data_IF_870629642280
#
_entry.id   IF_870629642280
#
_cell.length_a   1.000
_cell.length_b   1.000
_cell.length_c   1.000
_cell.angle_alpha   90.00
_cell.angle_beta   90.00
_cell.angle_gamma   90.00
#
_symmetry.space_group_name_H-M   'P 1'
#
loop_
_entity.id
_entity.type
_entity.pdbx_description
1 polymer ?
#
# COMPACT_ATOMS: atom_id res chain seq x y z
N UNK A 1 12.62 -4.17 -9.76
CA UNK A 1 11.70 -4.72 -10.34
C UNK A 1 9.98 -4.38 -10.39
N UNK A 2 9.22 -4.29 -11.54
CA UNK A 2 8.30 -4.10 -10.68
C UNK A 2 6.72 -4.95 -10.62
N UNK A 3 6.84 -5.96 -9.57
CA UNK A 3 5.86 -7.12 -9.89
C UNK A 3 4.61 -7.21 -9.69
N UNK A 4 3.79 -7.20 -10.79
CA UNK A 4 2.19 -6.89 -10.87
C UNK A 4 1.27 -8.71 -10.87
N UNK A 5 0.53 -8.51 -10.84
CA UNK A 5 -0.62 -9.39 -10.70
C UNK A 5 -2.08 -8.75 -11.29
N UNK A 6 -2.32 -9.46 -12.45
CA UNK A 6 -3.40 -9.18 -13.66
C UNK A 6 -3.94 -10.56 -14.34
N UNK A 7 -5.17 -9.70 -15.28
CA UNK A 7 -5.63 -10.72 -15.76
C UNK A 7 -5.90 -10.63 -17.25
N UNK A 8 -5.78 -11.40 -17.72
CA UNK A 8 -5.48 -12.25 -19.06
C UNK A 8 -6.52 -12.86 -19.69
N UNK A 9 -7.57 -13.02 -20.93
CA UNK A 9 -8.68 -13.79 -21.29
C UNK A 9 -8.74 -14.58 -20.09
N UNK A 10 -9.48 -14.02 -18.94
CA UNK A 10 -10.39 -14.95 -17.73
C UNK A 10 -9.30 -15.60 -16.83
N UNK A 11 -8.02 -15.36 -16.91
CA UNK A 11 -6.91 -15.95 -16.56
C UNK A 11 -6.01 -14.77 -15.20
N UNK A 12 -5.93 -15.39 -14.33
CA UNK A 12 -5.74 -14.73 -13.34
C UNK A 12 -3.89 -15.28 -13.62
N UNK A 13 -3.09 -14.29 -13.58
CA UNK A 13 -1.44 -14.49 -13.95
C UNK A 13 -0.79 -13.47 -13.38
N UNK A 14 0.67 -13.64 -12.93
CA UNK A 14 1.90 -12.94 -12.76
C UNK A 14 2.52 -12.17 -13.68
N UNK A 15 3.44 -11.22 -13.31
CA UNK A 15 4.31 -10.69 -14.70
C UNK A 15 5.27 -9.29 -13.52
N UNK A 16 6.07 -9.37 -14.55
CA UNK A 16 6.94 -7.81 -14.48
C UNK A 16 6.75 -7.40 -15.10
N UNK A 17 6.01 -5.94 -14.87
CA UNK A 17 5.83 -4.69 -15.59
C UNK A 17 7.86 -4.28 -15.92
N UNK A 18 7.57 -4.03 -17.34
CA UNK A 18 9.04 -3.67 -18.57
C UNK A 18 8.31 -2.54 -19.31
N UNK A 19 8.53 -1.32 -18.86
CA UNK A 19 8.14 0.15 -20.02
C UNK A 19 6.36 -0.02 -20.01
N UNK A 20 6.44 -0.29 -21.06
CA UNK A 20 4.67 -0.27 -21.59
C UNK A 20 4.03 -1.80 -21.50
N UNK A 21 4.95 -2.68 -21.13
CA UNK A 21 4.88 -3.96 -21.67
C UNK A 21 4.92 -4.78 -19.96
N UNK A 22 4.01 -5.91 -20.11
CA UNK A 22 4.07 -6.98 -18.77
C UNK A 22 4.79 -8.10 -19.26
N UNK A 23 5.62 -8.77 -18.71
CA UNK A 23 6.40 -10.08 -18.58
C UNK A 23 5.41 -10.82 -18.22
N UNK A 24 4.93 -11.91 -18.74
CA UNK A 24 4.39 -13.14 -18.27
C UNK A 24 5.44 -14.08 -16.91
N UNK A 25 5.13 -14.25 -16.15
CA UNK A 25 5.97 -14.80 -15.25
C UNK A 25 5.73 -16.66 -14.95
N UNK A 26 6.82 -17.28 -15.20
CA UNK A 26 5.66 -18.95 -15.04
C UNK A 26 6.43 -19.33 -13.71
N UNK A 27 5.85 -18.80 -12.59
CA UNK A 27 6.17 -19.03 -11.90
C UNK A 27 5.72 -20.55 -10.58
N UNK A 28 4.69 -21.06 -11.24
CA UNK A 28 4.18 -21.53 -10.80
C UNK A 28 2.93 -21.98 -9.90
N UNK A 29 2.29 -20.23 -9.22
CA UNK A 29 1.82 -19.84 -8.27
C UNK A 29 0.89 -19.11 -8.76
N UNK A 30 -0.11 -18.61 -7.68
CA UNK A 30 -1.34 -17.57 -8.09
C UNK A 30 -1.33 -16.50 -7.38
N UNK A 31 -0.01 -16.09 -6.84
CA UNK A 31 -0.32 -14.63 -6.01
C UNK A 31 1.27 -15.05 -5.43
N UNK A 32 1.77 -13.33 -5.41
CA UNK A 32 2.58 -13.09 -5.05
C UNK A 32 3.11 -13.33 -3.27
N UNK A 33 2.32 -14.27 -2.38
CA UNK A 33 2.43 -14.15 -1.29
C UNK A 33 3.09 -15.36 -1.41
N UNK A 34 2.72 -16.38 -2.02
CA UNK A 34 3.14 -17.47 -2.47
C UNK A 34 4.35 -17.78 -2.76
N UNK A 35 4.57 -16.86 -4.35
CA UNK A 35 6.14 -17.02 -4.62
C UNK A 35 6.98 -16.26 -3.28
N UNK A 36 6.73 -15.27 -2.60
CA UNK A 36 7.65 -14.80 -1.47
C UNK A 36 8.35 -16.11 -0.23
N UNK A 37 6.96 -17.07 -0.35
CA UNK A 37 7.44 -18.56 0.49
C UNK A 37 8.43 -19.09 0.05
N UNK A 38 8.34 -19.29 -1.68
CA UNK A 38 9.43 -20.01 -2.22
C UNK A 38 10.71 -19.83 -1.84
N UNK A 39 11.75 -20.63 -1.65
CA UNK A 39 13.10 -20.42 -1.42
C UNK A 39 14.06 -19.27 -2.17
N UNK A 40 15.07 -18.70 -1.32
CA UNK A 40 15.40 -17.82 -2.00
C UNK A 40 16.70 -18.05 -3.13
N UNK A 41 17.00 -19.91 -3.49
CA UNK A 41 17.62 -19.99 -4.84
C UNK A 41 15.97 -20.33 -5.98
N UNK A 42 15.30 -20.55 -5.71
CA UNK A 42 13.80 -20.31 -6.27
C UNK A 42 13.31 -19.15 -6.58
N UNK A 43 13.06 -18.23 -5.98
CA UNK A 43 13.23 -17.06 -5.68
C UNK A 43 14.29 -16.14 -6.98
N UNK A 44 15.58 -16.42 -6.57
CA UNK A 44 16.48 -15.69 -7.01
C UNK A 44 16.55 -15.78 -8.80
N UNK A 45 15.97 -17.39 -9.35
CA UNK A 45 15.98 -17.55 -10.82
C UNK A 45 14.63 -16.51 -11.20
N UNK A 46 13.95 -15.50 -11.08
CA UNK A 46 12.85 -15.30 -11.71
C UNK A 46 13.63 -13.78 -12.45
N UNK A 47 14.55 -14.01 -13.03
CA UNK A 47 15.23 -13.04 -13.62
C UNK A 47 15.90 -13.99 -14.96
N UNK A 48 15.65 -14.87 -15.13
CA UNK A 48 16.44 -16.28 -16.11
C UNK A 48 15.11 -16.73 -16.47
N UNK A 49 14.14 -16.38 -15.52
CA UNK A 49 11.89 -16.91 -16.38
C UNK A 49 11.72 -16.34 -17.24
N UNK A 50 12.34 -14.87 -16.90
CA UNK A 50 11.59 -13.89 -17.94
C UNK A 50 12.57 -13.54 -19.18
N UNK A 51 13.50 -14.26 -19.78
CA UNK A 51 14.24 -14.13 -20.82
C UNK A 51 13.29 -15.61 -21.65
N UNK A 52 12.70 -14.65 -22.69
CA UNK A 52 11.36 -16.03 -23.51
C UNK A 52 10.45 -15.81 -23.21
N UNK A 53 9.87 -15.21 -22.30
CA UNK A 53 8.85 -15.53 -21.60
C UNK A 53 7.59 -14.38 -22.86
N UNK A 54 6.12 -14.91 -22.90
CA UNK A 54 5.49 -14.17 -22.98
C UNK A 54 5.11 -12.24 -22.47
N UNK A 55 5.00 -11.41 -23.69
CA UNK A 55 5.07 -10.44 -23.50
C UNK A 55 3.62 -9.77 -24.03
N UNK A 56 3.30 -8.96 -23.01
CA UNK A 56 1.49 -8.14 -23.68
C UNK A 56 1.98 -6.96 -23.02
N UNK A 57 1.03 -6.31 -24.40
CA UNK A 57 0.81 -4.88 -23.82
C UNK A 57 0.28 -4.42 -22.28
N UNK A 58 1.15 -3.51 -21.83
CA UNK A 58 0.36 -3.57 -20.18
C UNK A 58 -1.29 -3.11 -20.68
N UNK A 59 -1.89 -2.05 -21.66
CA UNK A 59 -2.98 -1.77 -21.77
C UNK A 59 -4.10 -2.86 -22.49
N UNK A 60 -3.38 -3.92 -22.45
CA UNK A 60 -4.16 -5.08 -22.74
C UNK A 60 -4.90 -6.21 -21.44
N UNK A 61 -4.11 -5.70 -20.44
CA UNK A 61 -4.01 -6.48 -19.08
C UNK A 61 -5.02 -5.29 -18.08
N UNK A 62 -5.81 -6.23 -17.46
CA UNK A 62 -6.44 -5.93 -16.14
C UNK A 62 -5.39 -5.85 -14.73
N UNK A 63 -5.12 -4.91 -14.36
CA UNK A 63 -3.97 -4.89 -13.16
C UNK A 63 -5.17 -5.10 -12.08
N UNK A 64 -4.71 -6.29 -11.07
CA UNK A 64 -5.21 -6.32 -10.26
C UNK A 64 -4.61 -5.78 -8.75
N UNK A 65 -5.23 -5.72 -7.71
CA UNK A 65 -4.20 -5.74 -6.52
C UNK A 65 -2.65 -6.79 -6.33
N UNK A 66 -2.08 -6.50 -6.02
CA UNK A 66 -0.50 -6.95 -6.22
C UNK A 66 -0.63 -8.35 -5.05
N UNK A 67 -0.92 -8.55 -4.23
CA UNK A 67 -1.50 -9.55 -3.38
C UNK A 67 -3.17 -9.76 -2.99
N UNK A 68 -3.61 -10.93 -3.62
CA UNK A 68 -5.24 -11.00 -3.40
C UNK A 68 -5.40 -11.00 -2.17
N UNK A 69 -5.18 -11.54 -1.18
CA UNK A 69 -5.55 -11.85 0.25
C UNK A 69 -4.64 -11.51 1.00
N UNK A 70 -3.94 -10.44 1.46
CA UNK A 70 -3.18 -10.16 2.38
C UNK A 70 -3.26 -10.80 4.32
N UNK A 71 -2.51 -11.45 4.72
CA UNK A 71 -2.69 -11.33 5.90
C UNK A 71 -2.99 -11.36 7.15
N UNK A 72 -2.38 -10.12 6.82
CA UNK A 72 -2.21 -8.84 7.92
C UNK A 72 -2.25 -8.02 7.05
N UNK A 73 -3.02 -6.73 6.91
CA UNK A 73 -2.93 -5.14 6.55
C UNK A 73 -2.51 -4.55 7.87
N UNK A 74 -1.64 -3.89 8.46
CA UNK A 74 -1.10 -3.06 9.26
C UNK A 74 -1.66 -1.89 9.19
N UNK A 75 -1.80 -0.89 9.67
CA UNK A 75 -1.79 0.66 8.91
C UNK A 75 -1.11 1.52 10.39
N UNK A 76 -0.34 2.24 10.32
CA UNK A 76 -0.18 3.14 11.17
C UNK A 76 -0.99 4.80 10.81
N UNK A 77 -1.33 5.32 12.15
CA UNK A 77 -1.74 6.59 11.95
C UNK A 77 -1.10 7.77 12.81
N UNK A 78 -1.23 8.60 12.04
CA UNK A 78 -0.79 9.83 12.70
C UNK A 78 0.91 9.82 12.49
N UNK A 79 1.78 9.46 11.43
CA UNK A 79 2.88 9.01 11.01
C UNK A 79 3.62 10.27 10.55
N UNK A 80 3.57 11.18 10.17
CA UNK A 80 3.80 12.19 9.56
C UNK A 80 3.55 13.78 10.61
N UNK A 81 4.51 14.31 10.84
CA UNK A 81 4.54 15.61 11.43
C UNK A 81 3.54 16.86 11.29
N UNK A 82 3.70 17.19 10.31
CA UNK A 82 2.65 18.01 9.61
C UNK A 82 1.15 17.60 9.82
N UNK A 83 0.87 16.24 9.09
CA UNK A 83 -0.82 15.80 9.40
C UNK A 83 -0.88 15.22 10.88
N UNK A 84 0.49 15.00 12.03
CA UNK A 84 -0.31 14.93 13.40
C UNK A 84 -0.17 16.67 13.60
N UNK A 85 -0.07 17.72 13.27
CA UNK A 85 -0.40 18.99 13.44
C UNK A 85 -1.27 19.31 13.02
N UNK A 86 -1.58 19.23 11.76
CA UNK A 86 -3.12 19.83 11.12
C UNK A 86 -4.49 18.99 11.86
N UNK A 87 -4.38 17.91 12.27
CA UNK A 87 -5.44 17.04 12.99
C UNK A 87 -5.57 17.90 14.02
N UNK A 88 -4.54 18.73 14.73
CA UNK A 88 -4.59 19.37 16.28
C UNK A 88 -4.11 18.36 17.34
N UNK A 89 -2.96 17.39 16.93
CA UNK A 89 -2.67 16.58 17.91
C UNK A 89 -0.89 16.73 18.24
N UNK A 90 -0.58 16.41 19.30
CA UNK A 90 0.88 16.45 19.04
C UNK A 90 1.54 15.54 18.48
N UNK A 91 2.87 15.45 18.93
CA UNK A 91 3.36 13.76 18.41
C UNK A 91 3.16 13.02 19.26
N UNK A 92 2.34 11.73 18.98
CA UNK A 92 2.62 10.55 19.66
C UNK A 92 3.91 9.92 19.75
N UNK A 93 3.70 9.74 21.21
CA UNK A 93 4.73 9.07 21.81
C UNK A 93 5.12 7.48 21.00
N UNK A 94 3.86 7.11 20.90
CA UNK A 94 3.94 5.15 20.24
C UNK A 94 3.25 5.92 19.33
N UNK A 95 3.39 4.94 17.87
CA UNK A 95 2.60 4.97 16.60
C UNK A 95 0.77 4.08 17.04
N UNK A 96 0.15 4.56 16.33
CA UNK A 96 -0.95 3.90 16.43
C UNK A 96 -1.45 3.11 15.18
N UNK A 97 -1.42 2.21 15.62
CA UNK A 97 -2.31 0.66 14.78
C UNK A 97 -3.32 0.37 14.67
N UNK A 98 -3.62 0.27 13.72
CA UNK A 98 -4.89 -0.12 13.31
C UNK A 98 -4.83 -1.40 12.18
N UNK A 99 -5.84 -1.72 12.03
CA UNK A 99 -6.18 -3.36 10.89
C UNK A 99 -6.98 -2.94 9.94
N UNK A 100 -6.66 -3.24 8.12
CA UNK A 100 -7.36 -3.25 7.41
C UNK A 100 -7.76 -4.85 6.89
N UNK A 101 -9.27 -5.14 6.67
CA UNK A 101 -9.92 -6.32 6.27
C UNK A 101 -9.26 -6.34 4.77
N UNK A 102 -9.16 -7.90 4.26
CA UNK A 102 -8.54 -7.66 2.82
C UNK A 102 -9.89 -7.67 2.02
N UNK A 103 -11.23 -7.65 2.24
CA UNK A 103 -12.30 -7.02 1.51
C UNK A 103 -12.43 -5.53 1.04
N UNK A 104 -11.81 -4.78 2.32
CA UNK A 104 -11.63 -3.26 2.27
C UNK A 104 -10.63 -3.00 1.07
N UNK A 105 -10.07 -4.20 0.82
CA UNK A 105 -8.98 -3.87 -0.42
C UNK A 105 -9.46 -3.58 -1.91
N UNK A 106 -9.16 -2.46 -3.16
CA UNK A 106 -8.96 -2.72 -4.78
C UNK A 106 -7.67 -2.17 -5.59
N UNK A 107 -8.21 -2.85 -6.80
CA UNK A 107 -7.39 -2.93 -7.54
C UNK A 107 -7.09 -1.48 -7.81
N UNK A 108 -5.54 -0.47 -8.11
CA UNK A 108 -5.36 1.01 -8.03
C UNK A 108 -6.46 1.44 -9.08
N UNK A 109 -6.65 0.77 -10.15
CA UNK A 109 -7.94 1.48 -11.21
C UNK A 109 -9.31 0.88 -11.33
N UNK A 110 -9.44 0.46 -9.86
CA UNK A 110 -11.04 0.08 -9.77
C UNK A 110 -11.65 1.26 -9.31
N UNK A 111 -13.19 1.42 -9.99
CA UNK A 111 -13.66 2.71 -8.89
C UNK A 111 -13.67 2.49 -7.41
N UNK A 112 -13.81 3.49 -6.20
CA UNK A 112 -13.44 3.11 -4.71
C UNK A 112 -15.02 3.55 -4.52
N UNK A 113 -15.83 2.74 -3.66
CA UNK A 113 -16.94 2.74 -3.57
C UNK A 113 -17.48 3.19 -2.08
N UNK A 114 -18.23 4.10 -2.67
CA UNK A 114 -18.67 5.12 -1.72
C UNK A 114 -20.05 4.62 -1.31
N UNK A 115 -20.08 4.63 0.18
CA UNK A 115 -21.23 3.36 0.89
C UNK A 115 -22.45 5.00 0.85
N UNK A 116 -23.63 4.12 0.76
CA UNK A 116 -24.91 5.03 0.90
C UNK A 116 -25.34 5.34 2.53
N UNK A 117 -24.68 4.85 3.35
CA UNK A 117 -24.73 5.78 5.00
C UNK A 117 -23.51 6.72 5.16
N UNK A 118 -23.18 7.19 4.30
CA UNK A 118 -22.22 8.38 4.63
C UNK A 118 -21.20 9.09 2.88
N UNK A 119 -21.10 10.30 3.38
CA UNK A 119 -20.68 11.28 2.29
C UNK A 119 -19.29 11.40 2.30
N UNK A 120 -18.63 11.44 3.69
CA UNK A 120 -17.39 11.79 4.19
C UNK A 120 -16.35 11.01 3.93
N UNK A 121 -16.44 10.42 2.52
CA UNK A 121 -15.26 9.27 2.11
C UNK A 121 -14.15 10.61 1.42
N UNK A 122 -13.37 10.31 2.63
CA UNK A 122 -11.84 11.00 2.37
C UNK A 122 -10.58 10.32 1.70
N UNK A 123 -9.72 10.92 1.64
CA UNK A 123 -8.17 10.44 0.47
C UNK A 123 -7.34 10.44 1.32
N UNK A 124 -6.44 9.41 1.41
CA UNK A 124 -5.14 9.34 2.13
C UNK A 124 -3.79 8.61 1.35
N UNK A 125 -3.07 9.49 0.64
CA UNK A 125 -1.58 8.91 0.36
C UNK A 125 -0.68 8.22 1.55
N UNK A 126 -0.41 7.12 1.15
CA UNK A 126 0.19 6.24 2.02
C UNK A 126 1.91 5.52 1.17
N UNK A 127 2.86 4.69 1.73
CA UNK A 127 3.82 4.04 1.02
C UNK A 127 3.16 2.73 1.97
N UNK A 128 2.70 2.13 0.94
CA UNK A 128 2.47 0.03 1.66
C UNK A 128 4.04 -0.10 1.21
N UNK A 129 4.36 -1.15 2.27
CA UNK A 129 5.35 -2.00 2.42
C UNK A 129 5.14 -3.36 2.35
N UNK A 130 5.50 -4.49 1.80
CA UNK A 130 4.90 -5.78 1.81
C UNK A 130 6.25 -6.95 2.38
N UNK A 131 5.64 -7.41 2.75
CA UNK A 131 6.39 -8.21 3.65
C UNK A 131 7.40 -9.64 2.81
N UNK A 132 8.40 -9.97 3.03
CA UNK A 132 8.19 -11.30 1.88
C UNK A 132 9.13 -12.30 2.40
N UNK A 133 9.74 -12.03 3.77
CA UNK A 133 10.36 -13.21 4.88
C UNK A 133 9.82 -13.18 6.08
N UNK A 134 9.11 -14.42 6.58
CA UNK A 134 9.05 -14.38 8.18
C UNK A 134 9.79 -13.82 9.05
N UNK A 135 9.53 -13.00 9.57
CA UNK A 135 10.03 -12.16 11.03
C UNK A 135 9.26 -12.13 12.12
N UNK A 136 10.26 -12.31 13.06
CA UNK A 136 9.78 -12.19 14.38
C UNK A 136 10.90 -11.38 15.29
N UNK A 137 10.66 -10.46 16.14
CA UNK A 137 11.93 -9.70 16.98
C UNK A 137 13.15 -9.44 16.24
N UNK A 138 12.69 -8.48 14.53
CA UNK A 138 13.73 -7.41 14.04
C UNK A 138 14.41 -6.36 14.95
N UNK A 139 15.59 -6.56 14.86
CA UNK A 139 16.46 -5.69 15.00
C UNK A 139 16.21 -4.17 14.02
N UNK A 140 15.91 -3.23 13.94
CA UNK A 140 16.32 -1.83 13.74
C UNK A 140 17.17 -2.50 12.27
N UNK A 141 18.17 -2.41 12.49
CA UNK A 141 19.33 -2.93 11.32
C UNK A 141 18.76 -3.96 10.38
N UNK A 142 18.37 -5.26 10.99
CA UNK A 142 17.80 -6.21 10.15
C UNK A 142 16.71 -6.05 9.68
N UNK A 143 16.03 -4.95 10.30
CA UNK A 143 13.97 -4.85 9.75
C UNK A 143 13.96 -4.79 8.26
N UNK A 144 14.73 -4.08 7.33
CA UNK A 144 15.02 -4.48 5.79
C UNK A 144 14.77 -5.51 5.11
N UNK A 145 15.40 -6.32 5.97
CA UNK A 145 15.74 -7.69 5.07
C UNK A 145 14.67 -8.46 5.14
N UNK A 146 13.43 -7.88 5.69
CA UNK A 146 11.75 -8.97 5.72
C UNK A 146 11.23 -8.17 4.51
N UNK A 147 11.37 -7.30 3.78
CA UNK A 147 10.81 -6.72 2.88
C UNK A 147 10.71 -6.98 1.48
N UNK A 148 9.84 -7.36 0.82
CA UNK A 148 9.65 -7.48 -0.33
C UNK A 148 9.75 -6.33 -1.47
N UNK A 149 8.94 -5.30 -0.50
CA UNK A 149 8.88 -4.39 -1.97
C UNK A 149 8.10 -2.96 -1.15
N UNK A 150 7.65 -2.10 -2.23
CA UNK A 150 6.67 -1.45 -1.53
C UNK A 150 5.63 -0.82 -2.71
N UNK A 151 4.72 -0.63 -2.58
CA UNK A 151 3.48 -0.06 -3.75
C UNK A 151 2.97 1.58 -2.69
N UNK A 152 2.31 1.92 -4.00
CA UNK A 152 1.41 2.94 -3.83
C UNK A 152 -0.38 2.36 -2.85
N UNK A 153 -0.46 3.11 -1.85
CA UNK A 153 -2.00 2.56 -0.82
C UNK A 153 -2.74 3.99 -0.97
N UNK A 154 -3.82 4.21 -0.91
CA UNK A 154 -4.73 4.62 -0.76
C UNK A 154 -6.07 4.26 0.34
N UNK A 155 -5.36 4.39 1.66
CA UNK A 155 -6.20 4.58 2.65
C UNK A 155 -7.75 5.34 3.07
N UNK A 156 -8.26 5.39 2.10
CA UNK A 156 -9.71 6.04 1.91
C UNK A 156 -10.95 5.78 3.19
N UNK A 157 -11.18 6.78 3.33
CA UNK A 157 -11.46 6.51 5.02
C UNK A 157 -12.86 7.53 5.05
N UNK A 158 -13.79 6.61 6.13
CA UNK A 158 -15.17 7.31 5.99
C UNK A 158 -15.06 8.01 7.48
N UNK A 159 -14.59 9.29 7.40
CA UNK A 159 -14.70 10.24 8.60
C UNK A 159 -15.47 9.91 9.90
N UNK A 160 -16.80 9.70 9.34
CA UNK A 160 -18.08 10.33 10.65
C UNK A 160 -17.90 8.91 10.98
N UNK A 161 -17.77 7.51 10.48
CA UNK A 161 -17.30 6.30 11.04
C UNK A 161 -16.56 6.12 11.78
N UNK A 162 -14.73 6.51 11.21
CA UNK A 162 -13.68 6.80 11.92
C UNK A 162 -13.59 7.39 13.37
N UNK A 163 -14.84 8.41 13.34
CA UNK A 163 -14.66 9.02 14.68
C UNK A 163 -15.82 9.18 15.46
N UNK A 164 -16.69 7.84 15.17
CA UNK A 164 -17.54 6.92 16.38
C UNK A 164 -17.47 6.71 17.55
N UNK A 165 -16.01 6.30 17.50
CA UNK A 165 -15.28 5.77 18.73
C UNK A 165 -14.06 5.87 18.28
N UNK A 166 -13.16 5.62 19.50
CA UNK A 166 -11.27 5.46 19.50
C UNK A 166 -11.02 4.76 18.93
N UNK A 167 -11.50 3.59 18.39
CA UNK A 167 -11.56 2.84 17.48
C UNK A 167 -11.54 3.40 15.98
N UNK A 168 -10.64 3.10 14.69
CA UNK A 168 -11.24 3.49 13.86
C UNK A 168 -11.14 2.81 12.55
N UNK A 169 -11.27 1.29 13.21
CA UNK A 169 -11.23 0.25 12.39
C UNK A 169 -12.46 0.27 11.54
N UNK A 170 -13.70 0.56 12.03
CA UNK A 170 -14.51 0.81 11.23
C UNK A 170 -15.05 1.72 10.21
N UNK A 171 -14.20 3.18 10.11
CA UNK A 171 -14.03 3.93 8.95
C UNK A 171 -13.39 3.69 7.95
N UNK A 172 -12.20 2.65 8.39
CA UNK A 172 -11.15 2.08 7.55
C UNK A 172 -11.10 1.43 6.79
N UNK A 173 -12.47 -0.02 7.20
CA UNK A 173 -12.86 -1.24 6.27
C UNK A 173 -14.36 -1.48 5.76
N UNK A 174 -14.78 -0.28 5.25
CA UNK A 174 -15.84 -0.02 3.91
C UNK A 174 -15.28 -1.01 2.88
N UNK A 175 -15.61 -1.85 2.09
CA UNK A 175 -15.56 -2.79 1.62
C UNK A 175 -14.93 -2.09 0.24
N UNK A 176 -13.74 -2.20 -0.71
CA UNK A 176 -13.43 -1.78 -1.76
C UNK A 176 -13.17 -0.32 -1.81
N UNK A 177 -12.29 0.17 -0.71
CA UNK A 177 -12.20 1.63 -0.16
C UNK A 177 -10.61 2.03 -0.44
N UNK A 178 -9.80 1.02 -0.23
CA UNK A 178 -8.34 0.75 0.13
C UNK A 178 -7.68 0.43 -1.23
N UNK A 179 -7.70 1.32 -2.18
CA UNK A 179 -6.53 1.31 -3.34
C UNK A 179 -5.34 1.01 -3.22
N UNK A 180 -4.77 -0.37 -3.76
CA UNK A 180 -3.35 -1.01 -3.40
C UNK A 180 -2.70 -1.11 -4.80
N UNK A 181 -1.56 -0.38 -5.27
CA UNK A 181 -0.57 -1.11 -5.79
C UNK A 181 -0.65 -0.05 -6.48
N UNK A 182 -0.22 0.26 -8.33
CA UNK A 182 -0.91 -1.12 -9.41
C UNK A 182 0.54 -2.49 -9.21
N UNK A 183 1.44 -1.92 -8.61
CA UNK A 183 2.66 -3.77 -8.41
C UNK A 183 3.19 -3.14 -7.23
N UNK A 184 4.03 -3.88 -7.20
CA UNK A 184 5.37 -4.25 -6.10
C UNK A 184 6.17 -3.98 -6.52
N UNK A 185 7.17 -2.98 -5.95
CA UNK A 185 8.74 -2.36 -6.53
C UNK A 185 9.31 -2.70 -5.25
N UNK A 186 10.30 -4.14 -5.98
CA UNK A 186 11.23 -4.39 -5.30
C UNK A 186 12.65 -3.32 -4.49
N UNK A 187 12.89 -3.73 -3.36
CA UNK A 187 13.60 -2.79 -2.50
C UNK A 187 15.14 -2.20 -3.49
N UNK A 188 15.74 -3.08 -4.28
CA UNK A 188 17.04 -2.95 -5.82
C UNK A 188 16.51 -1.77 -6.39
N UNK A 189 15.52 -1.59 -6.99
CA UNK A 189 14.85 0.07 -7.52
C UNK A 189 14.88 1.09 -6.62
N UNK A 190 14.81 1.09 -5.41
CA UNK A 190 14.57 2.14 -4.57
C UNK A 190 15.49 2.47 -3.31
N UNK A 191 15.66 3.83 -2.80
CA UNK A 191 16.33 4.37 -1.54
C UNK A 191 15.78 3.00 -0.63
N UNK A 192 16.85 2.98 0.12
CA UNK A 192 16.79 1.65 1.41
C UNK A 192 15.45 2.39 2.61
N UNK A 193 14.53 1.14 2.85
CA UNK A 193 13.17 1.74 3.27
C UNK A 193 12.07 2.80 2.30
N UNK A 194 12.38 3.25 1.15
CA UNK A 194 11.94 3.47 0.73
C UNK A 194 11.67 5.30 0.92
N UNK A 195 13.25 5.84 1.63
CA UNK A 195 13.24 7.01 2.46
C UNK A 195 13.75 8.01 0.96
N UNK A 196 12.83 9.31 1.42
CA UNK A 196 13.36 10.40 0.51
C UNK A 196 12.52 10.73 -0.52
N UNK A 197 11.39 9.67 -0.96
CA UNK A 197 10.42 9.87 -2.14
C UNK A 197 9.48 10.91 -1.96
N UNK A 198 9.41 11.58 -2.93
CA UNK A 198 8.22 12.66 -2.90
C UNK A 198 6.57 11.60 -2.69
N UNK A 199 5.52 12.12 -1.98
CA UNK A 199 4.21 11.20 -2.00
C UNK A 199 3.12 12.80 -2.16
N UNK A 200 2.32 11.86 -2.96
CA UNK A 200 1.51 13.49 -3.40
C UNK A 200 -0.09 12.19 -3.25
N UNK A 201 -1.01 13.19 -3.37
CA UNK A 201 -2.29 12.70 -4.47
C UNK A 201 -2.46 13.66 -5.07
N UNK A 202 -3.29 13.65 -5.96
CA UNK A 202 -4.34 14.75 -6.78
C UNK A 202 -5.76 13.95 -6.76
N UNK A 203 -6.52 15.40 -6.67
CA UNK A 203 -8.37 14.94 -6.69
C UNK A 203 -8.55 15.80 -7.81
N UNK A 204 -8.99 15.25 -9.03
CA UNK A 204 -9.53 15.84 -10.56
C UNK A 204 -8.52 16.44 -10.44
N UNK A 205 -7.13 16.11 -11.01
CA UNK A 205 -6.03 16.70 -11.32
C UNK A 205 -5.37 17.71 -10.19
N UNK A 206 -6.25 18.35 -9.37
CA UNK A 206 -5.23 19.34 -8.19
C UNK A 206 -4.76 18.47 -7.16
N UNK A 207 -3.45 19.23 -7.13
CA UNK A 207 -2.24 18.54 -5.78
C UNK A 207 -3.40 18.94 -4.32
N UNK A 208 -3.56 17.90 -3.40
CA UNK A 208 -4.63 17.92 -2.43
C UNK A 208 -2.89 17.90 -1.26
N UNK A 209 -2.32 16.35 -1.70
CA UNK A 209 -0.79 16.09 -0.78
C UNK A 209 0.20 16.29 -1.19
N UNK A 210 1.19 16.83 -0.70
CA UNK A 210 2.46 16.88 -1.44
C UNK A 210 3.62 16.71 -0.33
N UNK A 211 4.40 15.95 -0.03
CA UNK A 211 5.07 15.41 0.93
C UNK A 211 6.23 15.01 0.43
N UNK A 212 7.05 13.91 1.63
CA UNK A 212 8.40 13.55 1.17
C UNK A 212 7.91 12.09 2.48
N UNK A 213 8.49 11.08 1.66
CA UNK A 213 8.74 9.63 2.59
C UNK A 213 9.53 10.11 3.83
N UNK A 214 10.61 10.62 3.74
CA UNK A 214 11.52 10.62 5.07
C UNK A 214 11.29 12.16 6.03
N UNK A 215 9.85 12.49 5.80
CA UNK A 215 8.86 13.25 6.60
C UNK A 215 8.53 12.10 7.57
N UNK A 216 8.28 11.05 7.63
CA UNK A 216 7.62 10.09 8.71
C UNK A 216 8.61 10.19 10.24
N UNK A 217 7.50 9.78 11.09
CA UNK A 217 7.67 10.37 12.91
C UNK A 217 8.85 8.53 12.78
N UNK A 218 7.83 7.35 12.08
CA UNK A 218 8.52 6.39 12.52
C UNK A 218 8.88 5.76 10.67
N UNK A 219 10.26 5.54 11.00
CA UNK A 219 10.75 4.90 9.41
C UNK A 219 10.31 3.44 9.12
N UNK A 220 10.15 2.99 7.91
CA UNK A 220 9.62 1.47 7.96
C UNK A 220 10.84 0.41 8.78
N UNK A 221 12.11 0.99 9.09
CA UNK A 221 12.73 -0.06 9.83
C UNK A 221 12.13 -0.29 11.15
N UNK A 222 12.43 1.25 11.55
CA UNK A 222 11.68 1.16 12.83
C UNK A 222 10.26 0.50 12.93
N UNK A 223 9.33 1.05 11.73
CA UNK A 223 7.88 0.38 12.51
C UNK A 223 8.00 -1.23 12.37
N UNK A 224 9.06 -1.53 11.61
CA UNK A 224 9.26 -3.28 11.47
C UNK A 224 9.22 -3.77 12.44
N UNK A 225 10.56 -3.17 13.44
CA UNK A 225 11.30 -3.60 14.88
C UNK A 225 9.73 -3.41 15.74
N UNK A 226 9.47 -2.22 15.89
CA UNK A 226 8.27 -1.97 17.21
C UNK A 226 7.20 -3.64 16.63
N UNK A 227 6.93 -3.11 15.51
CA UNK A 227 5.79 -4.21 15.14
C UNK A 227 5.94 -5.87 15.54
N UNK A 228 7.41 -6.09 15.11
CA UNK A 228 7.50 -7.52 15.61
C UNK A 228 8.26 -7.91 17.21
N UNK A 229 8.03 -6.58 17.87
CA UNK A 229 8.10 -7.13 19.41
C UNK A 229 6.72 -7.82 19.77
N UNK A 230 5.65 -7.44 19.04
CA UNK A 230 4.74 -8.07 19.44
C UNK A 230 3.99 -8.81 18.53
N UNK A 231 3.82 -9.56 17.18
CA UNK A 231 3.34 -10.35 16.24
C UNK A 231 4.78 -10.47 15.40
N UNK A 232 4.44 -11.89 15.07
CA UNK A 232 4.98 -12.37 13.64
C UNK A 232 4.55 -11.65 12.21
N UNK A 233 5.53 -11.18 11.48
CA UNK A 233 4.98 -10.99 10.03
C UNK A 233 5.44 -11.97 9.22
N UNK A 234 4.16 -11.92 8.20
CA UNK A 234 4.32 -12.97 7.76
C UNK A 234 4.39 -12.67 5.88
N UNK A 235 4.86 -13.75 5.03
CA UNK A 235 5.15 -13.24 3.92
C UNK A 235 3.59 -12.64 3.31
N UNK A 236 3.43 -11.44 2.20
CA UNK A 236 2.44 -11.33 2.03
C UNK A 236 1.80 -10.06 2.79
N UNK A 237 2.24 -10.14 4.32
CA UNK A 237 1.89 -9.19 5.38
C UNK A 237 2.07 -7.69 4.12
N UNK A 238 0.84 -6.53 4.87
CA UNK A 238 1.09 -5.10 4.27
C UNK A 238 1.06 -4.16 5.30
N UNK A 239 2.04 -3.35 4.70
CA UNK A 239 2.43 -2.45 6.11
C UNK A 239 1.81 -0.74 5.80
N UNK A 240 0.78 -0.31 5.89
CA UNK A 240 0.51 0.84 5.60
C UNK A 240 1.24 1.97 5.86
N UNK A 241 2.37 3.05 5.92
CA UNK A 241 2.77 3.51 6.83
C UNK A 241 2.56 5.34 7.37
N UNK A 242 1.00 5.49 6.77
CA UNK A 242 0.26 6.17 7.30
C UNK A 242 0.89 7.89 6.17
N UNK A 243 0.21 8.93 6.47
CA UNK A 243 -0.65 9.82 5.30
C UNK A 243 0.02 11.43 5.63
N UNK A 244 0.79 12.15 4.83
CA UNK A 244 1.19 13.27 5.10
C UNK A 244 -0.36 14.43 5.08
N UNK A 245 -0.04 15.27 5.50
CA UNK A 245 -0.59 16.83 5.44
C UNK A 245 -1.47 16.56 4.31
N UNK A 246 -2.91 17.57 4.01
CA UNK A 246 -3.45 18.08 3.34
C UNK A 246 -4.89 16.83 2.82
N UNK A 247 -5.46 16.26 3.48
CA UNK A 247 -6.37 15.25 3.52
C UNK A 247 -7.76 16.07 3.38
N UNK A 248 -8.55 15.57 3.27
CA UNK A 248 -9.56 16.12 3.07
C UNK A 248 -10.39 16.79 4.08
N UNK A 249 -10.50 16.27 5.18
CA UNK A 249 -11.42 16.54 6.31
C UNK A 249 -11.08 17.82 6.79
N UNK A 250 -9.98 17.92 7.73
CA UNK A 250 -9.37 19.10 7.67
C UNK A 250 -9.58 20.81 7.31
N UNK A 251 -10.26 20.44 5.96
CA UNK A 251 -9.78 21.76 5.22
C UNK A 251 -11.34 22.79 5.37
N UNK A 252 -10.92 24.05 5.34
CA UNK A 252 -12.19 24.81 5.09
C UNK A 252 -12.53 25.73 3.86
N UNK A 253 -14.05 25.09 3.59
CA UNK A 253 -14.54 23.53 3.79
C UNK A 253 -13.79 22.45 4.21
N UNK A 254 -14.49 21.51 4.58
CA UNK A 254 -14.01 19.93 4.75
C UNK A 254 -14.22 19.52 2.71
N UNK A 255 -13.43 18.80 2.54
CA UNK A 255 -13.34 18.15 0.90
C UNK A 255 -13.30 16.60 0.65
N UNK A 256 -14.76 16.42 0.38
CA UNK A 256 -14.90 14.79 0.29
C UNK A 256 -14.67 14.43 -1.05
N UNK A 257 -14.93 12.99 -1.45
CA UNK A 257 -14.96 12.29 -2.51
C UNK A 257 -16.83 12.40 -2.68
N UNK A 258 -16.79 12.53 -4.25
CA UNK A 258 -17.81 12.22 -4.40
C UNK A 258 -17.63 11.30 -5.39
N UNK A 259 -19.00 10.60 -6.55
CA UNK A 259 -19.23 10.11 -7.61
C UNK A 259 -18.77 11.01 -8.69
N UNK A 260 -17.63 10.14 -9.53
CA UNK A 260 -17.18 10.66 -10.65
C UNK A 260 -15.94 11.38 -10.42
N UNK A 261 -15.44 11.56 -8.96
CA UNK A 261 -14.38 12.07 -8.47
C UNK A 261 -13.04 11.32 -8.86
N UNK A 262 -11.94 11.93 -9.91
CA UNK A 262 -10.81 11.06 -9.77
C UNK A 262 -9.66 11.23 -8.09
N UNK A 263 -9.50 10.31 -8.26
CA UNK A 263 -7.87 10.14 -6.59
C UNK A 263 -7.06 9.36 -7.52
N UNK A 264 -5.81 10.37 -7.63
CA UNK A 264 -4.70 9.70 -7.75
C UNK A 264 -3.27 9.64 -6.72
N UNK A 265 -2.55 8.74 -6.45
CA UNK A 265 -1.96 8.96 -5.89
C UNK A 265 -0.36 8.06 -6.24
N UNK A 266 0.54 9.02 -6.02
CA UNK A 266 2.18 9.11 -6.39
C UNK A 266 2.78 9.05 -5.07
N UNK A 267 4.00 7.86 -5.92
CA UNK A 267 5.43 8.11 -5.02
C UNK A 267 6.41 7.68 -6.01
#
# INVERSE_FOLDING_TARGET
MRLARYEFEGKICLGVVDGAEIVETVAGVADWSEWFELPDAARGRLPESLAGARRLPLAAVRLLTPLARPGKIICLGLNYYDHAAEGGNAKPEYPAFFFRGATSLLAAEAPIQRPRCSDKLDYEAELAVVIGKRVRHASRADALNCVAGYACFNDASLRDYQRKTAQWTIGKNFDATGAFGPWIVTPDALPAGAAGLRIQSRLNGQVMQDSNTGHMIWDVAETIALLTECLTLEPGDVIAMGTPAGVGYPRTPPVFMKPGDKIEIEI
#
